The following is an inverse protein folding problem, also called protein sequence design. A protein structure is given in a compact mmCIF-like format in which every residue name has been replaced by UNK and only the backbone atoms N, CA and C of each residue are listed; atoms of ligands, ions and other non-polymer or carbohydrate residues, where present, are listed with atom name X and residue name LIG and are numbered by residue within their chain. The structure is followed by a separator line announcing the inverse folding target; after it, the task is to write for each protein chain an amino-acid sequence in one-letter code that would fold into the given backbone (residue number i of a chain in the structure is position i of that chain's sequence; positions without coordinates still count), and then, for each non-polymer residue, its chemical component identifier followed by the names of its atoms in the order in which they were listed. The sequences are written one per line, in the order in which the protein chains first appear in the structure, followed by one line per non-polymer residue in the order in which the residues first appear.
data_IF_392265838291
#
_entry.id   IF_392265838291
#
_cell.length_a   1.000
_cell.length_b   1.000
_cell.length_c   1.000
_cell.angle_alpha   90.00
_cell.angle_beta   90.00
_cell.angle_gamma   90.00
#
_symmetry.space_group_name_H-M   'P 1'
#
loop_
_entity.id
_entity.type
_entity.pdbx_description
1 polymer ?
#
# COMPACT_ATOMS: atom_id res chain seq x y z
N UNK A 1 8.87 -24.12 -7.45
CA UNK A 1 7.56 -23.64 -7.06
C UNK A 1 6.62 -25.18 -6.88
N UNK A 2 6.82 -25.62 -4.92
CA UNK A 2 6.29 -26.43 -5.13
C UNK A 2 4.85 -26.78 -4.82
N UNK A 3 3.94 -27.51 -5.30
CA UNK A 3 2.68 -27.17 -5.02
C UNK A 3 2.11 -27.88 -3.75
N UNK A 4 1.02 -27.41 -3.55
CA UNK A 4 0.19 -27.24 -2.37
C UNK A 4 -0.42 -28.90 -1.86
N UNK A 5 0.39 -29.77 -2.82
CA UNK A 5 -0.35 -31.21 -2.80
C UNK A 5 0.57 -32.21 -1.95
N UNK A 6 1.38 -31.60 -0.86
CA UNK A 6 2.30 -32.34 0.45
C UNK A 6 1.95 -31.36 1.59
N UNK A 7 1.26 -30.82 1.92
CA UNK A 7 1.14 -30.17 3.22
C UNK A 7 0.59 -30.94 4.09
N UNK A 8 0.62 -31.35 5.06
CA UNK A 8 -0.23 -31.57 6.68
C UNK A 8 -1.54 -31.10 6.42
N UNK A 9 -2.37 -31.47 7.24
CA UNK A 9 -3.59 -30.79 7.70
C UNK A 9 -3.38 -29.35 8.66
N UNK A 10 -1.75 -29.64 9.18
CA UNK A 10 -1.87 -28.65 10.37
C UNK A 10 -1.34 -27.38 9.92
N UNK A 11 -0.53 -27.68 8.24
CA UNK A 11 0.24 -27.05 7.40
C UNK A 11 -0.78 -25.90 7.43
N UNK A 12 -1.90 -26.94 6.58
CA UNK A 12 -3.28 -25.83 6.00
C UNK A 12 -3.38 -24.85 7.09
N UNK A 13 -4.14 -25.17 8.34
CA UNK A 13 -4.50 -24.94 8.73
C UNK A 13 -3.80 -23.45 9.03
N UNK A 14 -2.40 -23.87 9.49
CA UNK A 14 -1.13 -22.48 9.45
C UNK A 14 -1.61 -21.56 8.89
N UNK A 15 -1.62 -21.68 7.64
CA UNK A 15 -1.36 -20.99 6.35
C UNK A 15 -2.46 -20.42 6.03
N UNK A 16 -3.73 -20.83 6.47
CA UNK A 16 -5.40 -20.48 6.33
C UNK A 16 -5.21 -19.16 7.39
N UNK A 17 -4.86 -19.74 8.59
CA UNK A 17 -4.88 -18.64 9.70
C UNK A 17 -3.63 -17.66 9.21
N UNK A 18 -2.30 -17.45 8.44
CA UNK A 18 -1.65 -16.28 8.21
C UNK A 18 -2.73 -15.82 7.21
N UNK A 19 -3.35 -16.12 6.59
CA UNK A 19 -4.35 -15.13 5.19
C UNK A 19 -5.45 -14.80 5.46
N UNK A 20 -6.07 -15.17 6.85
CA UNK A 20 -7.00 -14.55 7.50
C UNK A 20 -7.15 -13.46 8.17
N UNK A 21 -5.75 -13.46 8.73
CA UNK A 21 -5.65 -12.51 10.48
C UNK A 21 -5.49 -11.17 9.71
N UNK A 22 -4.74 -10.63 8.69
CA UNK A 22 -4.22 -9.69 8.36
C UNK A 22 -6.15 -9.00 7.58
N UNK A 23 -6.60 -9.48 6.95
CA UNK A 23 -8.54 -9.47 6.63
C UNK A 23 -8.62 -9.35 8.15
N UNK A 24 -9.31 -10.07 8.17
CA UNK A 24 -10.09 -9.84 10.33
C UNK A 24 -9.51 -8.75 11.16
N UNK A 25 -8.05 -8.62 10.90
CA UNK A 25 -7.30 -7.28 11.77
C UNK A 25 -8.16 -5.78 11.09
N UNK A 26 -7.76 -5.81 9.69
CA UNK A 26 -8.12 -4.81 9.07
C UNK A 26 -9.98 -4.53 9.46
N UNK A 27 -10.52 -5.69 8.65
CA UNK A 27 -11.63 -5.35 8.50
C UNK A 27 -12.74 -5.41 9.96
N UNK A 28 -12.07 -6.40 10.47
CA UNK A 28 -13.10 -6.56 12.16
C UNK A 28 -12.50 -6.05 13.18
N UNK A 29 -10.97 -5.83 13.56
CA UNK A 29 -10.71 -5.31 14.40
C UNK A 29 -10.54 -4.23 14.52
N UNK A 30 -9.29 -3.41 13.88
CA UNK A 30 -9.26 -2.44 13.85
C UNK A 30 -10.23 -1.06 13.49
N UNK A 31 -10.83 -1.52 12.73
CA UNK A 31 -12.23 -0.15 12.99
C UNK A 31 -13.68 -0.08 14.79
N UNK A 32 -12.63 -1.24 14.90
CA UNK A 32 -13.80 -1.18 16.44
C UNK A 32 -13.12 -0.49 17.73
N UNK A 33 -11.66 -0.35 17.27
CA UNK A 33 -10.90 0.32 18.21
C UNK A 33 -11.19 1.66 18.37
N UNK A 34 -12.13 2.39 17.67
CA UNK A 34 -12.67 3.99 17.89
C UNK A 34 -11.19 4.73 17.70
N UNK A 35 -10.17 4.56 17.03
CA UNK A 35 -8.86 4.77 17.18
C UNK A 35 -8.58 6.07 16.29
N UNK A 36 -8.19 7.08 16.33
CA UNK A 36 -7.60 8.23 15.26
C UNK A 36 -6.85 7.95 14.26
N UNK A 37 -5.90 8.69 13.29
CA UNK A 37 -4.78 7.96 12.34
C UNK A 37 -3.90 7.98 13.15
N UNK A 38 -3.39 8.56 14.23
CA UNK A 38 -2.25 8.18 14.66
C UNK A 38 -2.24 6.80 15.81
N UNK A 39 -3.39 6.74 15.80
CA UNK A 39 -3.69 5.64 16.99
C UNK A 39 -3.82 4.27 15.75
N UNK A 40 -4.65 4.21 14.72
CA UNK A 40 -4.69 3.47 13.86
C UNK A 40 -3.24 3.46 13.55
N UNK A 41 -2.48 4.33 12.71
CA UNK A 41 -1.04 4.15 12.27
C UNK A 41 -0.20 3.13 13.58
N UNK A 42 -0.09 3.29 14.95
CA UNK A 42 0.73 2.52 15.80
C UNK A 42 0.08 1.28 15.83
N UNK A 43 -1.01 1.09 15.71
CA UNK A 43 -2.17 -0.37 15.69
C UNK A 43 -1.48 -0.87 14.75
N UNK A 44 -1.55 -0.58 13.33
CA UNK A 44 -1.36 -1.11 11.98
C UNK A 44 0.66 -1.47 11.97
N UNK A 45 1.79 -0.73 12.79
CA UNK A 45 2.94 -0.88 12.99
C UNK A 45 3.33 -1.90 13.81
N UNK A 46 2.04 -2.41 15.18
CA UNK A 46 2.30 -3.09 15.82
C UNK A 46 2.33 -3.98 15.60
N UNK A 47 0.55 -4.82 15.08
CA UNK A 47 -0.17 -5.65 14.38
C UNK A 47 1.03 -6.42 13.02
N UNK A 48 1.55 -5.42 12.11
CA UNK A 48 2.19 -5.72 10.73
C UNK A 48 3.49 -6.37 11.65
N UNK A 49 4.07 -5.64 12.50
CA UNK A 49 5.61 -6.21 13.42
C UNK A 49 4.77 -8.00 14.03
N UNK A 50 4.34 -8.39 14.93
CA UNK A 50 3.75 -8.89 15.16
C UNK A 50 3.45 -10.27 14.85
N UNK A 51 2.52 -9.88 13.76
CA UNK A 51 2.51 -10.70 12.63
C UNK A 51 3.65 -11.38 12.09
N UNK A 52 4.23 -10.56 11.76
CA UNK A 52 5.82 -11.05 10.71
C UNK A 52 6.54 -11.57 11.68
N UNK A 53 6.85 -11.71 12.87
CA UNK A 53 7.43 -12.03 13.99
C UNK A 53 6.50 -13.56 14.17
N UNK A 54 5.38 -13.73 14.48
CA UNK A 54 4.44 -15.03 14.46
C UNK A 54 5.08 -16.11 13.38
N UNK A 55 4.94 -15.37 11.91
CA UNK A 55 4.86 -15.88 11.08
C UNK A 55 6.42 -16.04 10.48
N UNK A 56 7.40 -16.06 10.89
CA UNK A 56 8.60 -15.63 10.56
C UNK A 56 9.16 -15.16 8.95
N UNK A 57 8.45 -14.14 9.25
CA UNK A 57 8.51 -13.00 8.52
C UNK A 57 10.18 -12.80 7.85
N UNK A 58 10.14 -12.72 5.93
CA UNK A 58 11.79 -12.20 6.03
C UNK A 58 11.08 -10.61 5.23
N UNK A 59 11.38 -9.94 5.63
CA UNK A 59 11.23 -8.53 4.72
C UNK A 59 12.67 -8.42 3.96
N UNK A 60 13.92 -8.69 4.70
CA UNK A 60 15.09 -8.26 3.95
C UNK A 60 14.88 -7.04 3.65
N UNK A 61 15.15 -5.66 4.24
CA UNK A 61 14.68 -4.46 4.14
C UNK A 61 16.50 -3.49 3.39
N UNK A 62 17.14 -4.69 4.31
CA UNK A 62 18.92 -3.82 4.15
C UNK A 62 19.23 -4.56 2.52
N UNK A 63 19.26 -5.14 1.83
CA UNK A 63 19.40 -5.73 0.41
C UNK A 63 19.57 -4.85 -0.15
N UNK A 64 20.60 -4.30 -0.86
CA UNK A 64 20.97 -3.58 -1.70
C UNK A 64 20.67 -3.47 -2.98
N UNK A 65 20.20 -4.19 -3.30
CA UNK A 65 19.08 -4.43 -4.83
C UNK A 65 17.68 -4.12 -4.78
N UNK A 66 17.38 -4.50 -3.19
CA UNK A 66 15.85 -3.57 -3.14
C UNK A 66 15.65 -1.92 -3.08
N UNK A 67 16.95 -1.29 -2.77
CA UNK A 67 17.27 0.62 -2.76
C UNK A 67 17.33 0.53 -4.09
N UNK A 68 18.03 0.22 -4.69
CA UNK A 68 18.36 0.36 -6.36
C UNK A 68 17.41 0.29 -6.97
N UNK A 69 16.17 -1.02 -7.51
CA UNK A 69 15.26 -1.10 -8.27
C UNK A 69 13.79 -0.35 -7.41
N UNK A 70 14.03 -0.32 -6.04
CA UNK A 70 12.78 0.70 -5.72
C UNK A 70 12.91 1.95 -5.77
N UNK A 71 14.25 2.33 -5.63
CA UNK A 71 14.37 3.97 -6.20
C UNK A 71 13.87 4.17 -7.97
N UNK A 72 14.44 3.25 -8.40
CA UNK A 72 13.89 3.35 -9.94
C UNK A 72 12.43 3.64 -10.50
N UNK A 73 11.79 1.95 -9.28
CA UNK A 73 10.30 2.12 -9.69
C UNK A 73 9.67 3.50 -8.98
N UNK A 74 10.27 4.02 -7.84
CA UNK A 74 9.34 5.05 -7.39
C UNK A 74 9.84 6.84 -8.50
N UNK A 75 10.67 6.74 -8.99
CA UNK A 75 11.47 7.41 -9.81
C UNK A 75 10.04 7.47 -11.12
N UNK A 76 10.18 6.46 -11.67
CA UNK A 76 9.46 6.22 -12.92
C UNK A 76 8.00 6.48 -12.69
N UNK A 77 7.14 6.15 -11.38
CA UNK A 77 5.95 6.72 -10.87
C UNK A 77 5.73 8.43 -10.39
N UNK A 78 6.80 8.54 -10.05
CA UNK A 78 6.99 10.46 -9.69
C UNK A 78 7.19 11.22 -11.39
N UNK A 79 7.86 10.23 -11.95
CA UNK A 79 7.86 11.07 -13.54
C UNK A 79 6.99 11.28 -13.90
N UNK A 80 5.98 9.98 -13.57
CA UNK A 80 4.67 9.71 -14.78
C UNK A 80 3.96 10.49 -14.14
N UNK A 81 3.34 10.56 -12.84
CA UNK A 81 2.53 12.35 -11.99
C UNK A 81 3.54 13.48 -12.52
N UNK A 82 4.58 13.64 -12.52
CA UNK A 82 4.94 15.12 -13.37
C UNK A 82 4.54 15.15 -14.21
N UNK A 83 4.93 13.79 -15.18
CA UNK A 83 3.69 14.26 -16.72
C UNK A 83 2.59 14.31 -16.75
N UNK A 84 1.68 14.07 -15.66
CA UNK A 84 0.38 14.14 -15.50
C UNK A 84 -0.29 15.57 -14.91
N UNK A 85 0.93 16.03 -14.63
CA UNK A 85 0.92 17.60 -14.24
C UNK A 85 0.97 18.36 -15.47
N UNK A 86 2.09 18.28 -16.30
CA UNK A 86 2.09 19.01 -17.10
C UNK A 86 1.20 18.82 -18.12
N UNK A 87 0.26 17.71 -18.89
CA UNK A 87 -0.52 17.54 -19.21
C UNK A 87 -2.26 18.29 -19.12
N UNK A 88 -2.61 18.78 -19.70
CA UNK A 88 -3.71 19.87 -19.44
C UNK A 88 -4.67 19.30 -19.32
N UNK A 89 -5.39 18.52 -19.55
CA UNK A 89 -6.32 17.48 -19.59
C UNK A 89 -6.54 16.21 -18.16
N UNK A 90 -5.33 15.72 -18.34
CA UNK A 90 -4.89 15.25 -17.02
C UNK A 90 -4.80 15.75 -16.00
N UNK A 91 -4.55 16.87 -15.86
CA UNK A 91 -3.74 17.92 -15.02
C UNK A 91 -5.57 18.57 -14.42
N UNK A 92 -6.52 18.49 -15.60
CA UNK A 92 -8.04 18.86 -14.95
C UNK A 92 -8.82 17.53 -14.77
N UNK A 93 -8.48 16.62 -14.83
CA UNK A 93 -9.10 15.16 -14.03
C UNK A 93 -8.52 15.11 -12.47
N UNK A 94 -7.13 15.33 -12.55
CA UNK A 94 -6.34 15.44 -11.13
C UNK A 94 -7.27 16.52 -9.90
N UNK A 95 -7.39 17.52 -10.78
CA UNK A 95 -7.55 18.70 -9.37
C UNK A 95 -9.62 18.71 -9.22
N UNK A 96 -10.25 17.61 -10.29
CA UNK A 96 -11.21 17.10 -9.92
C UNK A 96 -11.28 16.18 -8.80
N UNK A 97 -10.12 15.52 -8.38
CA UNK A 97 -10.46 14.23 -7.39
C UNK A 97 -10.67 14.95 -6.06
N UNK A 98 -11.43 14.26 -5.35
CA UNK A 98 -11.64 14.67 -3.58
C UNK A 98 -10.14 14.71 -3.19
N UNK A 99 -10.58 15.53 -2.34
CA UNK A 99 -9.19 15.43 -0.97
C UNK A 99 -9.87 14.74 0.05
N UNK A 100 -9.26 13.64 0.76
CA UNK A 100 -9.28 12.60 1.32
C UNK A 100 -8.32 12.76 2.16
N UNK A 101 -7.63 13.67 2.73
CA UNK A 101 -6.66 13.83 3.70
C UNK A 101 -7.63 13.61 4.85
N UNK A 102 -6.69 12.87 6.24
CA UNK A 102 -7.41 12.13 7.36
C UNK A 102 -6.92 13.61 8.10
N UNK A 103 -8.07 14.20 8.94
CA UNK A 103 -7.73 15.38 9.59
C UNK A 103 -6.75 16.19 10.61
N UNK A 104 -4.91 15.41 9.80
CA UNK A 104 -4.03 15.93 10.21
C UNK A 104 -2.89 17.10 8.70
N UNK A 105 -2.19 17.44 9.02
CA UNK A 105 -1.36 18.14 7.92
C UNK A 105 -0.95 17.30 6.62
N UNK A 106 -1.09 17.65 5.58
CA UNK A 106 -0.19 17.13 4.38
C UNK A 106 1.31 16.64 4.69
N UNK A 107 1.64 17.33 5.36
CA UNK A 107 3.16 16.88 5.59
C UNK A 107 3.04 15.78 6.81
N UNK A 108 2.44 15.64 7.72
CA UNK A 108 2.31 14.30 8.91
C UNK A 108 1.33 13.26 8.23
N UNK A 109 0.80 13.89 7.19
CA UNK A 109 0.36 11.86 6.50
C UNK A 109 1.37 11.60 5.97
N UNK A 110 1.86 12.64 4.92
CA UNK A 110 2.96 12.03 4.11
C UNK A 110 4.12 11.26 4.93
N UNK A 111 4.59 12.29 5.73
CA UNK A 111 5.34 11.74 6.34
C UNK A 111 6.25 10.65 7.29
N UNK A 112 4.43 10.80 7.79
CA UNK A 112 4.31 9.54 9.03
C UNK A 112 3.12 8.17 8.96
N UNK A 113 2.05 8.85 8.22
CA UNK A 113 1.13 8.13 8.58
C UNK A 113 0.72 6.97 7.57
N UNK A 114 1.32 7.39 5.85
CA UNK A 114 1.31 6.74 4.73
C UNK A 114 2.67 5.63 5.07
N UNK A 115 4.11 6.40 5.32
CA UNK A 115 5.25 5.21 5.20
C UNK A 115 5.21 4.20 6.56
N UNK A 116 4.57 4.55 7.64
CA UNK A 116 4.56 3.62 8.93
C UNK A 116 3.62 2.59 8.92
N UNK A 117 2.14 3.36 8.98
CA UNK A 117 0.48 3.11 8.70
C UNK A 117 0.16 2.15 7.49
N UNK A 118 0.65 2.70 6.71
CA UNK A 118 0.49 1.84 5.05
C UNK A 118 1.19 1.09 4.66
N UNK A 119 2.33 1.85 4.02
CA UNK A 119 3.82 1.27 3.49
C UNK A 119 4.10 0.16 4.36
N UNK A 120 4.96 0.59 5.27
CA UNK A 120 5.65 -0.50 6.25
C UNK A 120 4.63 -1.43 6.86
N UNK A 121 3.47 -1.19 7.04
CA UNK A 121 2.65 -2.25 7.58
C UNK A 121 2.12 -3.20 6.77
N UNK A 122 2.02 -2.86 5.63
CA UNK A 122 1.01 -3.50 4.34
C UNK A 122 2.15 -3.90 3.65
N UNK A 123 3.46 -3.86 3.41
CA UNK A 123 4.78 -4.72 2.63
C UNK A 123 5.31 -5.86 3.89
N UNK A 124 5.27 -5.13 5.19
CA UNK A 124 5.70 -6.29 5.80
C UNK A 124 4.60 -7.41 6.23
N UNK A 125 3.16 -7.36 5.58
CA UNK A 125 2.64 -8.08 6.10
C UNK A 125 2.99 -9.21 4.87
N UNK A 126 2.28 -7.97 3.81
CA UNK A 126 2.31 -9.18 2.78
C UNK A 126 3.57 -9.66 1.50
N UNK A 127 4.24 -8.90 1.48
CA UNK A 127 5.98 -9.44 0.50
C UNK A 127 6.63 -9.55 1.82
N UNK A 128 6.95 -9.06 3.26
CA UNK A 128 7.98 -9.60 4.03
C UNK A 128 7.41 -11.29 4.60
N UNK A 129 6.03 -11.02 4.85
CA UNK A 129 5.78 -12.38 5.34
C UNK A 129 4.48 -13.39 4.35
N UNK A 130 3.49 -12.86 4.03
CA UNK A 130 2.38 -13.91 3.16
C UNK A 130 3.23 -14.47 2.04
N UNK A 131 3.74 -13.21 1.16
CA UNK A 131 4.11 -13.84 -0.14
C UNK A 131 5.17 -15.31 0.48
N UNK A 132 5.90 -15.67 1.19
CA UNK A 132 6.23 -16.39 1.56
C UNK A 132 5.54 -17.60 1.80
N UNK A 133 4.24 -17.48 2.67
CA UNK A 133 3.59 -18.49 3.09
C UNK A 133 2.68 -19.12 1.84
N UNK A 134 1.82 -18.43 1.33
CA UNK A 134 0.93 -18.44 0.13
C UNK A 134 1.21 -17.99 -1.08
N UNK A 135 2.04 -17.68 -1.33
CA UNK A 135 2.74 -17.40 -3.12
C UNK A 135 2.00 -16.09 -3.29
N UNK A 136 2.74 -15.51 -3.88
CA UNK A 136 2.53 -14.24 -4.79
C UNK A 136 1.01 -13.93 -5.22
N UNK A 137 0.60 -14.88 -6.34
CA UNK A 137 -0.90 -15.01 -7.28
C UNK A 137 -2.05 -14.32 -5.54
N UNK A 138 -1.91 -15.48 -4.59
CA UNK A 138 -2.85 -15.22 -3.31
C UNK A 138 -2.57 -14.59 -2.66
N UNK A 139 -1.21 -14.09 -2.62
CA UNK A 139 -1.26 -12.90 -1.54
C UNK A 139 -1.53 -11.38 -2.16
N UNK A 140 -1.69 -11.24 -3.48
CA UNK A 140 -1.90 -10.24 -4.25
C UNK A 140 -3.66 -9.86 -4.47
N UNK A 141 -4.29 -11.39 -4.73
CA UNK A 141 -5.49 -11.08 -4.38
C UNK A 141 -6.03 -10.80 -2.71
N UNK A 142 -4.88 -11.43 -1.75
CA UNK A 142 -5.62 -10.95 -0.20
C UNK A 142 -5.40 -9.44 -0.21
N UNK A 143 -4.13 -8.60 -0.80
CA UNK A 143 -4.09 -7.59 -1.11
C UNK A 143 -5.32 -7.03 -1.75
N UNK A 144 -5.75 -7.27 -2.79
CA UNK A 144 -7.05 -6.45 -2.90
C UNK A 144 -7.96 -6.80 -2.45
N UNK A 145 -8.39 -7.76 -1.88
CA UNK A 145 -9.65 -8.12 -0.78
C UNK A 145 -9.35 -7.00 0.30
N UNK A 146 -8.38 -6.81 0.88
CA UNK A 146 -8.07 -5.96 1.91
C UNK A 146 -8.45 -4.17 1.68
N UNK A 147 -8.93 -4.00 0.33
CA UNK A 147 -9.25 -2.80 0.19
C UNK A 147 -10.63 -2.71 -0.40
N UNK A 148 -11.21 -3.64 0.02
CA UNK A 148 -12.69 -3.52 0.20
C UNK A 148 -12.85 -2.61 1.28
N UNK A 149 -12.64 -2.42 2.59
CA UNK A 149 -13.34 -1.78 3.55
C UNK A 149 -13.15 -0.48 3.16
N UNK A 150 -11.70 0.04 2.88
CA UNK A 150 -11.52 1.33 2.40
C UNK A 150 -11.95 1.80 1.09
N UNK A 151 -12.12 1.24 0.42
CA UNK A 151 -13.11 1.45 -1.09
C UNK A 151 -14.70 1.89 -0.57
N UNK A 152 -15.14 1.15 0.31
CA UNK A 152 -16.90 1.09 0.69
C UNK A 152 -16.94 2.71 1.52
N UNK A 153 -15.46 2.74 2.89
CA UNK A 153 -15.50 3.98 3.66
C UNK A 153 -15.08 5.45 2.52
N UNK A 154 -14.58 5.21 1.43
CA UNK A 154 -14.34 6.10 0.04
C UNK A 154 -15.29 6.43 -0.52
N UNK A 155 -16.28 5.51 -0.69
CA UNK A 155 -17.38 5.69 -1.55
C UNK A 155 -16.92 4.95 -3.23
N UNK A 156 -15.37 4.18 -2.93
CA UNK A 156 -15.53 4.11 -4.45
C UNK A 156 -15.94 3.01 -4.76
N UNK A 157 -15.75 2.68 -6.79
CA UNK A 157 -16.54 0.97 -6.80
C UNK A 157 -15.54 -0.14 -6.36
N UNK A 158 -16.15 -0.96 -5.49
CA UNK A 158 -16.01 -1.80 -5.28
C UNK A 158 -14.47 -2.65 -6.43
N UNK A 159 -15.20 -3.39 -6.93
CA UNK A 159 -14.51 -4.35 -8.49
C UNK A 159 -13.96 -4.00 -8.89
N UNK A 160 -13.87 -2.67 -9.39
CA UNK A 160 -12.61 -1.73 -9.90
C UNK A 160 -11.15 -1.69 -9.10
N UNK A 161 -11.59 -1.41 -7.57
CA UNK A 161 -10.83 -0.96 -6.46
C UNK A 161 -9.89 -2.70 -6.55
N UNK A 162 -10.60 -3.45 -6.05
CA UNK A 162 -10.42 -5.26 -5.65
C UNK A 162 -9.58 -5.28 -7.09
N UNK A 163 -9.88 -4.97 -8.53
CA UNK A 163 -9.08 -5.53 -9.33
C UNK A 163 -7.51 -4.80 -9.53
N UNK A 164 -7.45 -3.25 -9.17
CA UNK A 164 -6.40 -2.41 -9.43
C UNK A 164 -5.55 -2.92 -8.57
N UNK A 165 -5.85 -2.95 -7.29
CA UNK A 165 -5.13 -3.64 -5.92
C UNK A 165 -4.25 -4.69 -6.44
N UNK A 166 -5.08 -5.69 -6.53
CA UNK A 166 -4.50 -6.83 -6.97
C UNK A 166 -3.46 -6.62 -7.95
N UNK A 167 -3.62 -6.58 -9.01
CA UNK A 167 -2.69 -5.78 -9.92
C UNK A 167 -1.72 -5.77 -9.17
N UNK A 168 -1.49 -4.25 -9.18
CA UNK A 168 -0.67 -3.70 -8.49
C UNK A 168 -0.03 -4.74 -7.19
N UNK A 169 -0.54 -5.37 -6.46
CA UNK A 169 0.17 -6.17 -5.54
C UNK A 169 0.88 -7.71 -6.47
N UNK A 170 0.42 -7.97 -7.85
CA UNK A 170 1.41 -8.86 -8.45
C UNK A 170 2.40 -8.04 -8.73
N UNK A 171 2.27 -6.61 -9.18
CA UNK A 171 3.87 -5.79 -9.39
C UNK A 171 4.29 -5.81 -8.14
N UNK A 172 4.06 -5.27 -7.05
CA UNK A 172 4.54 -5.39 -5.79
C UNK A 172 5.48 -6.92 -5.49
N UNK A 173 4.62 -7.79 -5.74
CA UNK A 173 5.45 -9.12 -5.43
C UNK A 173 6.49 -9.83 -6.42
N UNK A 174 6.39 -9.15 -7.80
CA UNK A 174 7.30 -9.41 -8.86
C UNK A 174 8.68 -8.91 -8.66
N UNK A 175 8.34 -6.95 -8.02
CA UNK A 175 9.27 -6.70 -7.49
C UNK A 175 10.29 -7.16 -6.32
N UNK A 176 9.38 -7.84 -5.45
CA UNK A 176 9.75 -8.21 -3.90
C UNK A 176 10.85 -9.45 -4.78
N UNK A 177 10.00 -10.31 -5.33
CA UNK A 177 10.95 -11.35 -5.96
C UNK A 177 12.41 -11.31 -6.51
N UNK A 178 12.44 -10.36 -7.58
CA UNK A 178 13.13 -9.67 -8.58
C UNK A 178 14.43 -9.21 -7.28
N UNK A 179 14.35 -8.50 -6.87
CA UNK A 179 15.05 -7.46 -5.71
C UNK A 179 15.43 -8.18 -4.41
N UNK A 180 14.51 -9.30 -4.11
CA UNK A 180 14.84 -9.89 -3.41
C UNK A 180 14.48 -9.23 -1.54
N UNK A 181 13.90 -8.19 -1.91
CA UNK A 181 13.83 -7.12 -0.66
C UNK A 181 12.29 -6.40 -0.66
N UNK A 182 11.91 -6.53 0.54
CA UNK A 182 10.52 -5.56 0.70
C UNK A 182 10.85 -4.30 0.49
N UNK A 183 12.13 -3.64 0.54
CA UNK A 183 12.18 -2.24 0.29
C UNK A 183 11.92 -2.20 -1.20
N UNK A 184 11.78 -2.99 -1.95
CA UNK A 184 11.99 -2.39 -3.62
C UNK A 184 10.29 -2.07 -3.32
N UNK A 185 8.84 -2.69 -3.61
CA UNK A 185 8.11 -2.71 -3.57
C UNK A 185 7.48 -1.47 -2.52
N UNK A 186 7.89 -1.65 -1.49
CA UNK A 186 7.73 -0.46 -0.19
C UNK A 186 7.77 0.75 -0.73
N UNK A 187 9.48 1.51 -1.59
CA UNK A 187 9.62 2.56 -2.15
C UNK A 187 8.70 3.15 -3.17
N UNK A 188 8.20 1.95 -4.46
CA UNK A 188 7.05 1.95 -5.13
C UNK A 188 5.86 2.77 -4.70
N UNK A 189 5.26 1.69 -3.83
CA UNK A 189 4.33 1.63 -2.67
C UNK A 189 3.94 2.99 -2.30
N UNK A 190 5.01 3.46 -1.73
CA UNK A 190 5.42 4.85 -1.27
C UNK A 190 5.22 6.11 -2.43
N UNK A 191 5.70 5.71 -3.35
CA UNK A 191 5.74 7.04 -4.46
C UNK A 191 3.84 6.56 -4.95
N UNK A 192 3.57 6.02 -5.05
CA UNK A 192 1.85 5.79 -5.67
C UNK A 192 1.25 6.45 -4.38
N UNK A 193 1.45 5.97 -3.33
CA UNK A 193 0.66 7.05 -2.28
C UNK A 193 0.70 8.41 -1.94
N UNK A 194 2.07 8.54 -1.67
CA UNK A 194 2.24 9.97 -1.46
C UNK A 194 2.21 11.21 -2.68
N UNK A 195 2.70 10.42 -3.66
CA UNK A 195 2.00 11.13 -5.06
C UNK A 195 0.86 11.23 -5.58
N UNK A 196 -0.39 9.82 -5.47
CA UNK A 196 -1.33 10.13 -5.36
C UNK A 196 -2.25 11.24 -4.60
N UNK A 197 -1.74 11.34 -3.06
CA UNK A 197 -1.68 12.65 -2.23
C UNK A 197 -1.53 14.11 -2.08
N UNK A 198 -0.29 14.30 -3.02
CA UNK A 198 0.12 15.36 -3.67
C UNK A 198 -0.23 16.18 -4.79
N UNK A 199 -0.73 15.14 -5.90
CA UNK A 199 -1.00 15.27 -7.52
C UNK A 199 -1.90 16.03 -7.13
N UNK A 200 -3.35 15.80 -7.02
CA UNK A 200 -4.61 16.46 -7.25
C UNK A 200 -4.25 18.08 -6.47
N UNK A 201 -3.83 18.22 -5.22
CA UNK A 201 -3.53 19.13 -4.70
C UNK A 201 -2.43 20.44 -5.43
N UNK A 202 -1.48 20.02 -6.08
CA UNK A 202 -0.76 20.75 -7.10
C UNK A 202 -1.64 21.01 -8.26
N UNK A 203 -2.17 20.11 -8.76
CA UNK A 203 -3.20 20.39 -9.75
C UNK A 203 -3.68 21.66 -9.63
N UNK A 204 -4.75 21.59 -8.39
CA UNK A 204 -5.99 22.42 -7.53
C UNK A 204 -4.93 23.89 -7.70
N UNK A 205 -4.03 23.86 -7.06
CA UNK A 205 -2.97 25.25 -7.08
C UNK A 205 -2.69 25.69 -8.31
N UNK A 206 -2.52 25.17 -9.32
CA UNK A 206 -2.01 25.49 -10.76
C UNK A 206 -3.32 25.57 -11.33
N UNK A 207 -4.22 25.17 -11.07
CA UNK A 207 -5.67 25.69 -11.82
C UNK A 207 -6.41 26.94 -11.18
N UNK A 208 -5.96 27.71 -10.16
CA UNK A 208 -6.71 29.33 -9.82
C UNK A 208 -6.01 30.29 -10.33
N UNK A 209 -6.32 30.92 -11.11
CA UNK A 209 -5.60 32.15 -11.81
C UNK A 209 -5.02 32.74 -10.45
N UNK A 210 -3.74 33.25 -10.54
CA UNK A 210 -3.25 34.12 -9.95
C UNK A 210 -3.94 35.53 -9.84
N UNK A 211 -4.72 35.16 -8.85
CA UNK A 211 -5.33 36.93 -8.36
C UNK A 211 -4.20 37.83 -8.21
N UNK A 212 -4.34 38.78 -9.42
CA UNK A 212 -3.89 40.25 -9.13
C UNK A 212 -3.68 40.45 -7.53
N UNK A 213 -2.49 40.80 -7.46
CA UNK A 213 -2.13 41.53 -6.37
C UNK A 213 -2.46 43.41 -6.85
N UNK A 214 -3.47 43.64 -6.36
CA UNK A 214 -3.95 44.94 -6.35
C UNK A 214 -3.49 45.72 -4.91
#
# INVERSE_FOLDING_TARGET
MRPFAGRTAASRGRALLAVAAPLVWHDAVLPRLGLDIRGRTAANVAFATGYARLCAGQPRWRAPAGWRRGFGAAAAVLAGYGAALTFSPTRRILAGTPDRAPGVSVAEWIGVHIPLGTVYSEELIFRGTLDGIAGTPLTALVFGLWHIAPARAAGDPILPTVAATTAAGLVFGALRRSSGSATAPALLHYALNAGGAITPRLARSRAKPATAAG
#
